data_IF_350811380159
#
_entry.id   IF_350811380159
#
_cell.length_a   1.000
_cell.length_b   1.000
_cell.length_c   1.000
_cell.angle_alpha   90.00
_cell.angle_beta   90.00
_cell.angle_gamma   90.00
#
_symmetry.space_group_name_H-M   'P 1'
#
loop_
_entity.id
_entity.type
_entity.pdbx_description
1 polymer ?
#
# COMPACT_ATOMS: atom_id res chain seq x y z
N UNK A 1 20.72 -10.45 11.12
CA UNK A 1 20.58 -9.97 12.52
C UNK A 1 21.85 -10.59 13.62
N UNK A 2 21.76 -12.14 13.71
CA UNK A 2 22.63 -12.57 14.90
C UNK A 2 24.03 -12.66 14.49
N UNK A 3 24.00 -12.74 13.16
CA UNK A 3 25.23 -12.84 11.97
C UNK A 3 25.93 -11.82 12.47
N UNK A 4 25.35 -10.79 12.27
CA UNK A 4 25.73 -9.15 11.98
C UNK A 4 26.14 -8.70 13.85
N UNK A 5 25.32 -9.00 14.13
CA UNK A 5 25.63 -8.52 15.63
C UNK A 5 26.92 -9.23 16.13
N UNK A 6 26.83 -10.67 15.62
CA UNK A 6 28.43 -11.17 16.26
C UNK A 6 29.57 -10.62 15.17
N UNK A 7 29.52 -10.34 13.85
CA UNK A 7 30.40 -9.68 13.45
C UNK A 7 30.61 -8.15 13.78
N UNK A 8 29.70 -7.26 14.81
CA UNK A 8 29.86 -6.16 14.70
C UNK A 8 30.76 -6.55 16.82
N UNK A 9 31.06 -7.66 17.07
CA UNK A 9 31.44 -8.30 18.25
C UNK A 9 30.83 -8.26 19.43
N UNK A 10 29.35 -8.21 19.30
CA UNK A 10 28.56 -8.72 20.54
C UNK A 10 28.88 -10.47 20.72
N UNK A 11 29.58 -10.34 22.12
CA UNK A 11 30.46 -11.26 22.80
C UNK A 11 28.95 -12.70 23.26
N UNK A 12 27.31 -11.97 23.59
CA UNK A 12 26.86 -12.79 23.92
C UNK A 12 25.13 -12.11 23.53
N UNK A 13 24.36 -13.23 22.80
CA UNK A 13 23.53 -12.52 22.19
C UNK A 13 22.66 -14.09 22.52
N UNK A 14 21.67 -13.89 23.01
CA UNK A 14 19.76 -14.07 23.56
C UNK A 14 18.72 -14.34 22.06
N UNK A 15 18.28 -15.17 21.46
CA UNK A 15 17.86 -15.42 20.61
C UNK A 15 16.39 -16.20 21.24
N UNK A 16 15.35 -15.54 21.22
CA UNK A 16 14.05 -15.76 21.68
C UNK A 16 12.93 -16.05 20.45
N UNK A 17 12.57 -17.24 20.56
CA UNK A 17 11.69 -17.83 19.21
C UNK A 17 10.73 -19.34 19.87
N UNK A 18 9.41 -19.04 19.23
CA UNK A 18 8.68 -20.31 19.98
C UNK A 18 9.14 -21.65 19.39
N UNK A 19 10.07 -21.63 17.93
CA UNK A 19 10.77 -23.32 17.47
C UNK A 19 11.68 -23.05 17.68
N UNK A 20 12.90 -22.22 18.61
CA UNK A 20 14.44 -22.26 18.37
C UNK A 20 14.89 -22.15 17.10
N UNK A 21 16.15 -22.10 17.41
CA UNK A 21 17.40 -22.22 16.42
C UNK A 21 17.70 -23.75 15.76
N UNK A 22 16.28 -24.26 15.52
CA UNK A 22 16.38 -25.51 15.17
C UNK A 22 17.11 -25.85 13.76
N UNK A 23 17.23 -24.82 12.66
CA UNK A 23 17.69 -25.02 11.31
C UNK A 23 18.70 -25.42 11.10
N UNK A 24 19.56 -26.29 10.04
CA UNK A 24 20.88 -26.53 9.46
C UNK A 24 21.45 -25.21 9.81
N UNK A 25 20.72 -24.20 9.21
CA UNK A 25 21.68 -22.86 9.21
C UNK A 25 22.05 -21.79 10.45
N UNK A 26 20.96 -22.29 10.84
CA UNK A 26 21.07 -21.84 12.46
C UNK A 26 21.96 -22.47 13.04
N UNK A 27 21.97 -23.72 13.64
CA UNK A 27 23.04 -24.79 13.88
C UNK A 27 24.60 -23.88 13.38
N UNK A 28 24.71 -23.99 11.86
CA UNK A 28 25.98 -23.64 11.52
C UNK A 28 26.32 -22.43 11.88
N UNK A 29 25.49 -21.61 11.97
CA UNK A 29 25.52 -19.91 12.62
C UNK A 29 26.41 -20.22 13.85
N UNK A 30 25.32 -20.61 14.60
CA UNK A 30 26.24 -21.19 16.00
C UNK A 30 27.53 -21.49 16.24
N UNK A 31 27.55 -22.37 15.11
CA UNK A 31 29.05 -23.30 15.79
C UNK A 31 30.36 -22.00 15.21
N UNK A 32 29.90 -21.11 13.63
CA UNK A 32 30.85 -20.22 13.23
C UNK A 32 31.12 -18.81 14.70
N UNK A 33 29.74 -18.49 15.06
CA UNK A 33 29.98 -17.44 16.12
C UNK A 33 31.04 -18.22 17.35
N UNK A 34 30.36 -19.25 17.87
CA UNK A 34 31.54 -20.12 18.79
C UNK A 34 32.55 -19.87 18.65
N UNK A 35 33.05 -20.38 17.14
CA UNK A 35 34.71 -20.16 16.71
C UNK A 35 35.18 -18.60 17.01
N UNK A 36 34.36 -17.81 16.56
CA UNK A 36 34.36 -15.98 17.07
C UNK A 36 34.37 -15.72 18.77
N UNK A 37 34.33 -16.76 19.73
CA UNK A 37 34.06 -16.64 20.94
C UNK A 37 32.71 -15.94 21.02
N UNK A 38 31.46 -16.16 20.55
CA UNK A 38 29.92 -15.04 20.42
C UNK A 38 29.84 -16.28 21.61
N UNK A 39 29.04 -16.00 22.45
CA UNK A 39 28.04 -16.68 23.08
C UNK A 39 26.60 -16.74 22.51
N UNK A 40 26.26 -17.68 22.11
CA UNK A 40 24.94 -17.90 21.74
C UNK A 40 23.68 -18.62 21.97
N UNK A 41 22.92 -17.96 22.82
CA UNK A 41 22.09 -18.51 23.98
C UNK A 41 20.70 -18.63 22.99
N UNK A 42 20.09 -19.98 22.68
CA UNK A 42 18.64 -20.09 22.34
C UNK A 42 17.93 -20.31 23.57
N UNK A 43 17.02 -18.97 23.00
CA UNK A 43 15.65 -19.73 24.50
C UNK A 43 14.77 -20.11 23.49
N UNK A 44 14.02 -21.04 23.24
CA UNK A 44 12.97 -21.34 22.84
C UNK A 44 11.48 -21.60 23.85
N UNK A 45 11.20 -19.84 23.60
CA UNK A 45 9.75 -19.37 24.12
C UNK A 45 8.80 -18.77 23.53
N UNK A 46 7.72 -18.57 23.24
CA UNK A 46 6.17 -17.87 23.01
C UNK A 46 6.06 -16.57 23.86
N UNK A 47 6.85 -15.30 23.19
CA UNK A 47 6.49 -14.42 24.23
C UNK A 47 5.10 -14.17 24.66
N UNK A 48 4.54 -14.87 24.07
CA UNK A 48 2.60 -14.06 24.05
C UNK A 48 2.10 -15.19 25.75
N UNK A 49 3.15 -16.39 26.17
CA UNK A 49 2.86 -16.75 27.18
C UNK A 49 3.09 -15.73 28.97
N UNK A 50 2.57 -16.26 29.79
CA UNK A 50 2.64 -15.50 31.23
C UNK A 50 3.65 -15.46 31.93
N UNK A 51 4.45 -16.61 31.31
CA UNK A 51 5.70 -16.94 32.04
C UNK A 51 7.76 -16.04 30.94
N UNK A 52 7.06 -15.71 30.16
CA UNK A 52 7.85 -15.03 29.12
C UNK A 52 8.79 -14.18 29.98
N UNK A 53 8.03 -13.11 30.96
CA UNK A 53 9.15 -12.33 31.85
C UNK A 53 10.41 -13.13 32.06
N UNK A 54 9.38 -14.27 33.44
CA UNK A 54 10.52 -14.88 34.22
C UNK A 54 11.65 -15.64 33.75
N UNK A 55 11.53 -16.24 32.26
CA UNK A 55 12.16 -16.95 31.77
C UNK A 55 13.36 -16.44 31.43
N UNK A 56 12.96 -14.75 30.59
CA UNK A 56 13.82 -14.08 30.53
C UNK A 56 14.99 -13.69 31.16
N UNK A 57 14.21 -13.14 32.37
CA UNK A 57 14.78 -12.33 33.19
C UNK A 57 15.99 -13.75 33.75
N UNK A 58 15.53 -14.92 33.97
CA UNK A 58 16.39 -15.87 34.15
C UNK A 58 17.20 -16.44 33.56
N UNK A 59 17.05 -16.22 32.20
CA UNK A 59 18.24 -16.17 31.20
C UNK A 59 19.20 -15.15 30.92
N UNK A 60 19.01 -13.92 31.85
CA UNK A 60 20.04 -12.78 31.71
C UNK A 60 21.07 -13.34 33.37
N UNK A 61 20.32 -13.90 34.29
CA UNK A 61 21.39 -14.53 35.80
C UNK A 61 22.44 -14.74 35.14
N UNK A 62 23.92 -13.90 35.81
CA UNK A 62 25.10 -14.56 35.38
C UNK A 62 25.53 -14.29 34.05
N UNK A 63 24.66 -13.37 33.16
CA UNK A 63 25.18 -13.08 32.15
C UNK A 63 25.77 -11.63 32.20
N UNK A 64 26.38 -10.84 31.11
CA UNK A 64 26.91 -9.46 30.83
C UNK A 64 25.69 -8.62 30.85
N UNK A 65 25.50 -7.64 31.10
CA UNK A 65 24.55 -6.56 31.28
C UNK A 65 23.65 -6.49 30.07
N UNK A 66 23.04 -6.86 30.08
CA UNK A 66 22.18 -6.49 29.09
C UNK A 66 22.17 -4.72 28.31
N UNK A 67 22.80 -4.88 26.89
CA UNK A 67 23.05 -3.48 26.14
C UNK A 67 21.76 -3.29 25.21
N UNK A 68 21.20 -4.16 24.80
CA UNK A 68 20.27 -3.75 23.71
C UNK A 68 19.25 -5.07 23.16
N UNK A 69 18.11 -4.38 22.11
CA UNK A 69 16.77 -5.52 22.58
C UNK A 69 16.66 -4.66 20.80
N UNK A 70 16.37 -6.17 19.99
CA UNK A 70 16.04 -6.26 18.62
C UNK A 70 14.62 -6.85 18.25
N UNK A 71 13.09 -6.37 18.56
CA UNK A 71 11.91 -6.83 18.44
C UNK A 71 11.53 -7.03 16.75
N UNK A 72 11.79 -8.77 16.70
CA UNK A 72 11.39 -8.60 14.66
C UNK A 72 10.62 -10.15 15.00
N UNK A 73 9.86 -9.91 16.15
CA UNK A 73 8.65 -11.28 16.01
C UNK A 73 7.23 -10.77 15.19
N UNK A 74 6.86 -11.67 14.06
CA UNK A 74 5.63 -11.68 13.36
C UNK A 74 5.08 -12.67 12.86
N UNK A 75 3.84 -12.91 12.98
CA UNK A 75 2.39 -13.36 11.99
C UNK A 75 2.01 -12.58 11.07
N UNK A 76 1.64 -13.88 10.19
CA UNK A 76 1.03 -12.66 9.29
C UNK A 76 -0.58 -14.07 9.12
N UNK A 77 -1.48 -13.36 9.09
CA UNK A 77 -2.74 -13.60 8.46
C UNK A 77 -3.90 -12.69 7.88
N UNK A 78 -3.72 -13.17 6.44
CA UNK A 78 -4.21 -11.58 5.72
C UNK A 78 -5.71 -12.30 5.44
N UNK A 79 -6.56 -11.41 5.77
CA UNK A 79 -8.20 -11.50 5.78
C UNK A 79 -8.99 -10.50 5.50
N UNK A 80 -9.69 -9.86 4.93
CA UNK A 80 -10.44 -8.96 4.61
C UNK A 80 -10.50 -8.21 5.99
N UNK A 81 -11.19 -7.14 6.32
CA UNK A 81 -11.77 -6.62 7.91
C UNK A 81 -13.13 -7.41 7.90
N UNK A 82 -14.00 -7.62 6.86
CA UNK A 82 -15.10 -8.42 7.21
C UNK A 82 -15.47 -9.56 7.90
N UNK A 83 -14.22 -10.74 7.43
CA UNK A 83 -14.13 -11.87 7.28
C UNK A 83 -12.97 -11.83 8.86
N UNK A 84 -12.30 -10.91 9.40
CA UNK A 84 -11.47 -11.21 10.26
C UNK A 84 -11.70 -11.26 11.75
N UNK A 85 -11.95 -12.55 12.14
CA UNK A 85 -12.38 -13.33 13.49
C UNK A 85 -11.62 -12.97 14.28
N UNK A 86 -12.12 -12.97 15.83
CA UNK A 86 -10.87 -12.26 17.16
C UNK A 86 -10.30 -13.16 17.11
N UNK A 87 -9.80 -14.39 16.65
CA UNK A 87 -8.72 -15.45 16.57
C UNK A 87 -7.50 -14.36 16.11
N UNK A 88 -8.14 -14.69 14.35
CA UNK A 88 -7.04 -13.61 13.33
C UNK A 88 -6.40 -12.66 13.84
N UNK A 89 -7.36 -11.65 14.77
CA UNK A 89 -6.72 -10.40 15.11
C UNK A 89 -5.95 -11.03 16.09
N UNK A 90 -6.26 -11.68 17.36
CA UNK A 90 -4.68 -12.58 18.13
C UNK A 90 -3.82 -12.55 17.67
N UNK A 91 -3.77 -13.59 16.65
CA UNK A 91 -2.90 -14.36 16.49
C UNK A 91 -1.62 -13.47 15.67
N UNK A 92 -1.99 -12.29 15.38
CA UNK A 92 -1.01 -11.42 14.66
C UNK A 92 -0.73 -10.61 15.81
N UNK A 93 -1.99 -10.18 16.56
CA UNK A 93 -1.29 -8.55 17.58
C UNK A 93 -0.71 -9.26 18.21
N UNK A 94 -0.94 -10.64 19.09
CA UNK A 94 0.00 -10.55 20.26
C UNK A 94 1.37 -11.22 20.25
N UNK A 95 1.65 -11.38 19.27
CA UNK A 95 3.20 -11.98 19.03
C UNK A 95 4.61 -10.64 19.38
N UNK A 96 3.97 -10.01 18.09
CA UNK A 96 4.11 -7.80 18.27
C UNK A 96 3.71 -7.49 19.59
N UNK A 97 3.08 -7.23 20.11
CA UNK A 97 2.43 -6.77 21.35
C UNK A 97 3.23 -7.34 22.43
N UNK A 98 2.98 -8.48 22.87
CA UNK A 98 3.23 -8.67 24.21
C UNK A 98 4.92 -9.30 24.03
N UNK A 99 5.24 -9.26 22.93
CA UNK A 99 7.18 -9.47 22.74
C UNK A 99 7.90 -8.14 23.59
N UNK A 100 6.64 -6.90 22.78
CA UNK A 100 6.93 -5.72 22.87
C UNK A 100 7.10 -5.60 24.21
N UNK A 101 5.78 -5.70 25.23
CA UNK A 101 5.49 -5.20 26.21
C UNK A 101 6.36 -5.80 27.17
N UNK A 102 6.90 -6.90 27.10
CA UNK A 102 7.66 -7.70 27.73
C UNK A 102 8.94 -7.16 27.64
N UNK A 103 9.45 -6.89 26.89
CA UNK A 103 10.58 -6.27 26.56
C UNK A 103 11.10 -4.81 27.01
N UNK A 104 9.57 -4.31 26.84
CA UNK A 104 9.86 -2.75 27.82
C UNK A 104 9.98 -2.93 29.15
N UNK A 105 8.88 -3.90 29.41
CA UNK A 105 8.98 -4.27 30.96
C UNK A 105 10.42 -4.59 31.49
N UNK A 106 10.78 -5.60 31.61
CA UNK A 106 12.16 -5.86 31.48
C UNK A 106 13.47 -4.70 31.58
N UNK A 107 13.32 -4.03 30.29
CA UNK A 107 14.20 -3.25 30.17
C UNK A 107 13.69 -1.50 31.01
N UNK A 108 12.77 -0.84 30.77
CA UNK A 108 12.35 0.15 31.47
C UNK A 108 13.27 0.51 32.60
N UNK A 109 14.14 0.07 33.43
CA UNK A 109 15.03 0.32 34.06
C UNK A 109 16.61 0.38 34.23
N UNK A 110 16.85 -0.19 32.82
CA UNK A 110 18.16 -0.61 32.30
C UNK A 110 18.72 0.17 31.38
N UNK A 111 20.22 0.46 31.50
CA UNK A 111 21.13 1.03 30.57
C UNK A 111 20.84 0.60 29.22
N UNK A 112 20.27 1.36 28.19
CA UNK A 112 20.49 0.47 27.32
C UNK A 112 21.05 1.45 26.20
N UNK A 113 21.75 0.80 25.37
CA UNK A 113 22.49 1.42 23.98
C UNK A 113 21.40 1.62 22.78
N UNK A 114 20.61 0.73 23.06
CA UNK A 114 19.40 0.68 21.74
C UNK A 114 18.15 0.05 22.06
N UNK A 115 16.43 -0.04 21.94
CA UNK A 115 15.73 -0.63 22.04
C UNK A 115 15.09 -0.86 20.25
N UNK A 116 15.31 -1.70 19.29
CA UNK A 116 14.64 -1.46 18.45
C UNK A 116 13.54 -2.45 18.32
N UNK A 117 12.61 -1.49 17.79
CA UNK A 117 11.08 -2.03 17.40
C UNK A 117 11.15 -2.50 15.53
N UNK A 118 10.70 -3.59 14.81
CA UNK A 118 10.40 -3.72 13.35
C UNK A 118 9.02 -3.48 13.27
N UNK A 119 8.69 -2.30 12.72
CA UNK A 119 7.32 -2.23 12.10
C UNK A 119 7.33 -2.36 10.54
N UNK A 120 6.23 -1.74 10.37
CA UNK A 120 6.03 -2.62 8.33
C UNK A 120 5.50 -0.88 7.96
N UNK A 121 6.22 -0.43 6.31
CA UNK A 121 5.83 0.62 5.54
C UNK A 121 4.20 0.64 5.79
N UNK A 122 3.46 -0.92 6.05
CA UNK A 122 2.20 -0.93 6.06
C UNK A 122 0.90 0.06 7.19
N UNK A 123 1.60 0.47 8.07
CA UNK A 123 1.04 1.48 8.75
C UNK A 123 0.99 2.85 8.20
N UNK A 124 1.88 3.22 7.15
CA UNK A 124 1.64 4.55 6.44
C UNK A 124 0.89 4.16 5.83
N UNK A 125 0.64 3.35 4.65
CA UNK A 125 -0.32 3.03 3.47
C UNK A 125 -1.40 1.99 3.33
N UNK A 126 -1.34 1.40 4.37
CA UNK A 126 -2.19 0.00 4.64
C UNK A 126 -1.76 -0.81 3.72
N UNK A 127 -3.32 -1.94 4.13
CA UNK A 127 -2.40 -3.32 2.56
C UNK A 127 -3.43 -4.09 2.82
N UNK A 128 -4.34 -4.28 2.02
CA UNK A 128 -5.81 -4.94 2.06
C UNK A 128 -5.34 -6.31 2.46
N UNK A 129 -6.14 -6.59 3.54
CA UNK A 129 -6.27 -8.27 4.42
C UNK A 129 -5.45 -7.84 5.33
N UNK A 130 -5.16 -6.61 5.58
CA UNK A 130 -3.53 -6.83 6.69
C UNK A 130 -4.33 -5.63 7.83
N UNK A 131 -5.38 -5.74 7.89
CA UNK A 131 -5.61 -4.94 9.18
C UNK A 131 -5.35 -4.86 10.10
N UNK A 132 -5.24 -6.09 10.54
CA UNK A 132 -4.53 -6.94 11.95
C UNK A 132 -3.08 -6.83 11.89
N UNK A 133 -2.05 -6.71 10.92
CA UNK A 133 -0.90 -6.51 10.71
C UNK A 133 -0.65 -5.09 10.95
N UNK A 134 -1.47 -4.54 10.77
CA UNK A 134 -1.16 -2.78 10.43
C UNK A 134 -1.70 -2.24 11.86
N UNK A 135 -2.68 -2.93 12.51
CA UNK A 135 -2.59 -2.45 13.96
C UNK A 135 -1.26 -3.31 14.83
N UNK A 136 -0.87 -3.94 14.89
CA UNK A 136 -0.10 -4.83 15.38
C UNK A 136 1.89 -3.77 15.33
N UNK A 137 1.97 -3.07 14.46
CA UNK A 137 3.29 -2.72 13.70
C UNK A 137 2.46 -0.91 14.52
N UNK A 138 1.34 -0.31 14.15
CA UNK A 138 0.94 0.54 15.05
C UNK A 138 1.01 0.90 16.37
N UNK A 139 0.58 -0.07 17.00
CA UNK A 139 1.22 -0.30 18.42
C UNK A 139 2.82 -0.52 18.92
N UNK A 140 3.77 -0.88 18.11
CA UNK A 140 4.88 -0.57 18.43
C UNK A 140 5.82 1.01 17.97
N UNK A 141 4.98 1.49 17.04
CA UNK A 141 5.30 3.02 16.99
C UNK A 141 4.56 3.70 18.23
N UNK A 142 3.51 3.24 18.33
CA UNK A 142 3.00 4.44 19.82
C UNK A 142 3.80 3.74 20.93
N UNK A 143 4.35 2.03 21.52
CA UNK A 143 5.45 2.11 22.66
C UNK A 143 6.53 3.23 22.00
N UNK A 144 7.17 2.87 20.92
CA UNK A 144 8.62 3.65 20.74
C UNK A 144 8.14 5.20 21.10
N UNK A 145 7.25 5.89 20.63
CA UNK A 145 6.64 6.87 20.70
C UNK A 145 7.23 7.32 22.89
N UNK A 146 6.28 6.19 22.90
CA UNK A 146 5.92 6.35 24.54
C UNK A 146 7.23 6.62 25.36
N UNK A 147 7.94 5.62 25.09
CA UNK A 147 9.29 5.03 25.71
C UNK A 147 10.55 6.30 25.60
N UNK A 148 10.11 7.12 24.25
CA UNK A 148 10.78 8.25 24.02
C UNK A 148 10.97 9.39 24.72
N UNK A 149 8.94 9.98 24.75
CA UNK A 149 8.98 10.60 25.75
C UNK A 149 9.00 10.45 27.01
N UNK A 150 9.40 9.15 27.23
CA UNK A 150 10.05 8.70 29.21
C UNK A 150 11.52 8.58 28.75
N UNK A 151 12.05 9.37 27.80
CA UNK A 151 13.83 9.34 27.77
C UNK A 151 14.43 7.72 27.85
N UNK A 152 13.66 7.05 27.33
CA UNK A 152 14.50 5.40 27.13
C UNK A 152 14.35 5.44 25.43
N UNK A 153 15.94 4.82 25.77
CA UNK A 153 15.89 4.09 24.17
C UNK A 153 14.89 3.88 23.15
N UNK A 154 14.78 4.14 22.13
CA UNK A 154 13.68 3.57 21.45
C UNK A 154 13.98 3.97 20.05
N UNK A 155 14.24 3.13 18.94
CA UNK A 155 13.63 3.14 17.54
C UNK A 155 13.08 2.00 16.90
N UNK A 156 12.52 2.84 15.99
CA UNK A 156 11.04 2.09 15.32
C UNK A 156 11.53 2.17 13.79
N UNK A 157 10.99 1.03 12.90
CA UNK A 157 11.35 0.84 11.58
C UNK A 157 10.66 0.17 11.04
N UNK A 158 9.75 1.35 9.94
CA UNK A 158 8.94 0.26 9.28
C UNK A 158 9.68 0.19 7.89
N UNK A 159 9.69 -1.15 7.75
CA UNK A 159 10.23 -1.94 6.15
C UNK A 159 9.29 -2.24 5.96
N UNK A 160 9.34 -1.63 4.33
CA UNK A 160 8.89 -2.66 3.19
C UNK A 160 8.95 -3.92 3.18
N UNK A 161 8.49 -4.57 2.00
CA UNK A 161 9.02 -6.07 1.68
C UNK A 161 10.14 -6.45 1.80
N UNK A 162 10.46 -7.64 2.21
CA UNK A 162 12.26 -7.92 2.59
C UNK A 162 12.71 -9.18 1.69
N UNK A 163 13.19 -9.24 0.18
CA UNK A 163 13.05 -10.27 -0.45
C UNK A 163 13.06 -11.85 -0.47
N UNK A 164 14.88 -11.66 0.17
CA UNK A 164 15.98 -13.07 0.04
C UNK A 164 15.58 -13.69 1.68
N UNK A 165 15.11 -13.04 2.59
CA UNK A 165 14.77 -13.53 3.87
C UNK A 165 13.85 -13.08 4.61
N UNK A 166 13.19 -14.31 5.61
CA UNK A 166 11.91 -13.83 6.37
C UNK A 166 10.93 -14.44 5.42
N UNK A 167 9.54 -13.89 5.41
CA UNK A 167 8.13 -14.53 4.83
C UNK A 167 8.01 -14.88 3.43
N UNK A 168 8.59 -13.19 2.78
CA UNK A 168 8.30 -13.33 1.38
C UNK A 168 9.44 -13.88 1.03
N UNK A 169 10.71 -14.32 0.91
CA UNK A 169 11.64 -15.28 0.39
C UNK A 169 11.40 -16.64 0.60
N UNK A 170 10.24 -17.21 1.22
CA UNK A 170 9.65 -18.64 1.78
C UNK A 170 8.24 -19.02 1.09
N UNK A 171 8.14 -17.58 0.35
CA UNK A 171 6.93 -17.67 -0.70
C UNK A 171 6.46 -16.87 -1.69
N UNK A 172 7.13 -17.67 -3.30
CA UNK A 172 7.70 -16.96 -4.10
C UNK A 172 5.65 -16.19 -4.65
N UNK A 173 4.82 -16.64 -4.56
CA UNK A 173 3.46 -16.26 -4.78
C UNK A 173 3.24 -15.50 -4.44
N UNK A 174 3.43 -15.21 -2.56
CA UNK A 174 3.47 -13.63 -1.84
C UNK A 174 4.35 -12.74 -2.35
N UNK A 175 6.09 -13.14 -2.95
CA UNK A 175 6.51 -12.41 -3.18
C UNK A 175 6.20 -11.67 -4.89
N UNK A 176 5.27 -12.36 -5.55
CA UNK A 176 4.90 -11.86 -6.64
C UNK A 176 3.94 -10.72 -6.93
N UNK A 177 2.87 -11.30 -5.71
CA UNK A 177 1.40 -10.43 -5.33
C UNK A 177 1.93 -9.12 -5.08
N UNK A 178 3.53 -9.24 -3.66
CA UNK A 178 3.25 -8.15 -3.23
C UNK A 178 4.17 -7.24 -4.42
N UNK A 179 4.82 -7.22 -4.90
CA UNK A 179 5.66 -6.68 -6.32
C UNK A 179 4.67 -6.25 -6.92
N UNK A 180 3.54 -7.20 -7.49
CA UNK A 180 2.94 -6.42 -8.75
C UNK A 180 2.31 -5.13 -7.84
N UNK A 181 1.73 -5.40 -6.54
CA UNK A 181 0.69 -4.60 -5.94
C UNK A 181 1.37 -3.37 -5.39
N UNK A 182 2.38 -3.39 -4.99
CA UNK A 182 3.16 -2.06 -4.44
C UNK A 182 3.83 -1.15 -5.32
N UNK A 183 4.10 -1.96 -6.55
CA UNK A 183 5.15 -1.21 -7.67
C UNK A 183 6.58 -1.33 -6.80
N UNK A 184 6.73 -1.19 -5.70
CA UNK A 184 8.11 -0.77 -4.42
C UNK A 184 9.09 -2.36 -4.85
N UNK A 185 10.57 -1.74 -5.20
CA UNK A 185 11.75 -2.35 -5.13
C UNK A 185 11.54 -3.19 -3.88
N UNK A 186 11.43 -4.49 -4.05
CA UNK A 186 11.76 -5.33 -2.56
C UNK A 186 13.40 -4.81 -1.75
N UNK A 187 13.33 -4.83 -0.58
CA UNK A 187 14.15 -4.45 0.27
C UNK A 187 15.21 -5.59 0.16
N UNK A 188 16.32 -5.86 0.16
CA UNK A 188 17.66 -6.84 0.45
C UNK A 188 17.74 -6.77 1.64
N UNK A 189 18.47 -8.17 2.10
CA UNK A 189 18.36 -7.98 3.55
C UNK A 189 19.62 -7.44 4.17
N UNK A 190 20.85 -7.46 3.05
CA UNK A 190 21.84 -6.81 3.29
C UNK A 190 21.74 -4.74 3.45
N UNK A 191 20.69 -4.56 2.63
CA UNK A 191 20.25 -3.29 2.96
C UNK A 191 19.39 -2.90 4.30
N UNK A 192 18.77 -3.88 4.35
CA UNK A 192 17.93 -3.68 5.93
C UNK A 192 19.23 -3.29 7.09
N UNK A 193 19.78 -4.30 6.73
CA UNK A 193 20.79 -4.39 7.97
C UNK A 193 21.92 -3.12 7.81
N UNK A 194 22.48 -2.45 6.77
CA UNK A 194 22.84 -1.66 6.67
C UNK A 194 22.21 -0.47 6.93
N UNK A 195 20.93 -0.02 6.87
CA UNK A 195 19.98 0.55 7.25
C UNK A 195 20.06 1.05 8.83
N UNK A 196 19.80 -0.14 9.25
CA UNK A 196 19.72 -0.50 10.89
C UNK A 196 21.23 -0.32 11.54
N UNK A 197 22.11 -0.62 10.89
CA UNK A 197 23.35 -0.29 12.03
C UNK A 197 23.38 1.23 11.45
N UNK A 198 23.03 2.21 10.09
CA UNK A 198 23.21 3.18 10.55
C UNK A 198 22.31 4.35 11.45
N UNK A 199 20.98 3.62 11.67
CA UNK A 199 19.92 4.11 12.48
C UNK A 199 20.76 3.89 14.11
N UNK A 200 20.91 2.70 14.26
CA UNK A 200 21.22 2.75 15.68
C UNK A 200 22.69 3.59 16.16
N UNK A 201 23.80 3.95 14.61
CA UNK A 201 24.75 4.68 14.99
C UNK A 201 24.26 6.20 15.12
N UNK A 202 23.33 6.53 14.54
CA UNK A 202 22.99 7.89 13.90
C UNK A 202 21.31 8.32 14.72
N UNK A 203 21.17 7.64 15.75
CA UNK A 203 19.43 8.02 16.08
C UNK A 203 19.81 9.13 17.03
N UNK A 204 19.92 10.63 16.86
CA UNK A 204 19.71 11.37 17.22
C UNK A 204 18.16 11.79 17.59
N UNK A 205 17.38 12.13 18.78
CA UNK A 205 16.32 12.33 18.63
C UNK A 205 15.50 11.98 17.68
N UNK A 206 14.18 11.42 18.21
CA UNK A 206 12.86 11.48 16.91
C UNK A 206 13.23 11.06 15.72
N UNK A 207 13.68 9.93 15.21
CA UNK A 207 13.96 9.44 14.05
C UNK A 207 13.08 8.17 13.64
N UNK A 208 11.87 7.67 12.72
CA UNK A 208 10.78 6.84 12.22
C UNK A 208 11.54 6.59 11.00
N UNK A 209 11.96 5.55 10.51
CA UNK A 209 12.35 5.73 9.29
C UNK A 209 11.68 4.11 8.57
N UNK A 210 11.25 4.89 7.45
CA UNK A 210 10.08 4.33 6.11
C UNK A 210 11.15 4.28 5.20
N UNK A 211 11.69 2.94 4.73
CA UNK A 211 12.30 2.16 4.00
C UNK A 211 11.51 1.65 2.46
N UNK A 212 11.19 2.40 1.71
CA UNK A 212 10.76 2.13 0.52
C UNK A 212 10.94 2.59 -0.77
N UNK A 213 10.46 2.48 -1.93
CA UNK A 213 10.89 2.78 -3.25
C UNK A 213 9.66 3.87 -3.46
N UNK A 214 9.62 4.98 -3.00
CA UNK A 214 8.83 6.57 -3.28
C UNK A 214 7.98 6.26 -4.36
N UNK A 215 8.78 6.56 -5.52
CA UNK A 215 8.48 6.76 -6.79
C UNK A 215 7.64 5.90 -7.42
N UNK A 216 7.89 4.21 -7.49
CA UNK A 216 7.24 3.19 -7.71
C UNK A 216 6.08 3.22 -7.08
N UNK A 217 5.83 3.43 -5.58
CA UNK A 217 4.95 3.29 -5.11
C UNK A 217 3.96 4.45 -4.82
N UNK A 218 4.29 5.84 -5.09
CA UNK A 218 3.60 6.78 -5.96
C UNK A 218 2.96 6.67 -7.26
N UNK A 219 3.35 5.86 -7.93
CA UNK A 219 2.76 5.36 -9.37
C UNK A 219 1.83 4.23 -8.85
N UNK A 220 1.86 3.30 -7.94
CA UNK A 220 0.79 2.26 -8.53
C UNK A 220 0.10 2.69 -7.16
N UNK A 221 0.28 2.94 -5.87
CA UNK A 221 -0.55 3.01 -4.94
C UNK A 221 -1.48 4.63 -4.82
N UNK A 222 -2.99 4.47 -4.79
CA UNK A 222 -3.71 5.93 -5.02
C UNK A 222 -3.51 6.10 -3.45
N UNK A 223 -3.06 5.37 -2.16
CA UNK A 223 -2.84 5.76 -0.80
C UNK A 223 -1.94 6.62 -0.70
N UNK A 224 -0.96 7.02 -1.79
CA UNK A 224 0.67 7.32 -1.58
C UNK A 224 0.03 8.56 -2.30
N UNK A 225 -0.99 8.88 -2.79
CA UNK A 225 -1.30 10.08 -3.68
C UNK A 225 -2.15 10.89 -2.90
N UNK A 226 -2.38 10.72 -1.59
CA UNK A 226 -3.14 11.78 -0.54
C UNK A 226 -2.62 12.55 -0.13
N UNK A 227 -3.28 13.89 0.33
CA UNK A 227 -2.93 14.93 0.73
C UNK A 227 -1.55 15.16 1.99
N UNK A 228 -1.70 13.68 2.87
CA UNK A 228 -0.56 13.24 3.90
C UNK A 228 0.87 13.49 3.45
N UNK A 229 0.63 13.17 1.73
CA UNK A 229 2.12 12.45 1.66
C UNK A 229 2.38 14.22 0.41
N UNK A 230 1.88 15.28 0.59
CA UNK A 230 1.92 16.26 -0.51
C UNK A 230 3.44 16.67 -0.51
N UNK A 231 4.23 16.88 0.26
CA UNK A 231 5.76 16.99 0.90
C UNK A 231 6.36 16.31 0.26
N UNK A 232 6.34 14.68 -0.21
CA UNK A 232 6.97 13.82 -0.61
C UNK A 232 6.50 13.99 -2.01
N UNK A 233 5.36 14.20 -2.26
CA UNK A 233 4.89 14.10 -4.18
C UNK A 233 6.00 15.59 -4.27
N UNK A 234 6.01 16.77 -3.88
CA UNK A 234 6.13 18.34 -4.14
C UNK A 234 7.28 18.04 -4.49
N UNK A 235 8.29 17.16 -4.22
CA UNK A 235 9.74 17.03 -4.07
C UNK A 235 10.32 16.30 -5.42
N UNK A 236 9.49 15.61 -5.88
CA UNK A 236 9.37 14.43 -6.95
C UNK A 236 8.67 15.33 -8.75
N UNK A 237 8.11 16.12 -8.30
CA UNK A 237 7.60 16.78 -9.49
C UNK A 237 8.13 18.04 -10.29
N UNK A 238 9.49 18.09 -9.33
CA UNK A 238 10.58 18.78 -9.97
C UNK A 238 11.50 18.39 -11.02
N UNK A 239 11.46 17.07 -11.22
CA UNK A 239 12.37 16.17 -11.92
C UNK A 239 12.08 14.90 -12.89
N UNK A 240 10.89 15.17 -13.10
CA UNK A 240 10.10 13.90 -13.86
C UNK A 240 9.92 14.47 -15.50
N UNK A 241 9.85 13.96 -16.49
CA UNK A 241 9.97 14.28 -17.89
C UNK A 241 8.36 14.05 -17.73
N UNK A 242 7.69 15.43 -18.10
CA UNK A 242 6.01 15.59 -18.74
C UNK A 242 5.65 14.39 -18.97
N UNK A 243 5.15 13.44 -18.67
CA UNK A 243 4.85 12.60 -19.56
C UNK A 243 3.61 12.70 -20.37
N UNK A 244 2.30 14.10 -19.87
CA UNK A 244 1.18 14.34 -20.09
C UNK A 244 1.35 14.93 -21.65
N UNK A 245 2.73 15.23 -22.28
CA UNK A 245 2.97 16.33 -23.54
C UNK A 245 3.45 15.27 -24.32
N UNK A 246 4.20 14.09 -23.94
CA UNK A 246 4.67 12.66 -24.48
C UNK A 246 3.74 12.25 -25.13
N UNK A 247 2.30 12.03 -24.67
CA UNK A 247 1.13 11.63 -25.10
C UNK A 247 0.38 12.23 -25.79
N UNK A 248 0.37 13.16 -25.50
CA UNK A 248 -0.37 14.41 -26.77
C UNK A 248 0.16 14.04 -28.03
N UNK A 249 1.44 14.33 -28.13
CA UNK A 249 2.27 14.48 -29.41
C UNK A 249 2.33 12.70 -30.06
N UNK A 250 2.08 11.97 -29.18
CA UNK A 250 1.69 10.41 -29.78
C UNK A 250 0.51 10.47 -30.15
N UNK A 251 -0.74 10.99 -29.81
CA UNK A 251 -2.14 10.87 -29.98
C UNK A 251 -2.41 12.04 -31.09
N UNK A 252 -1.35 12.95 -31.11
CA UNK A 252 -1.15 13.81 -32.42
C UNK A 252 -1.04 13.50 -33.79
N UNK A 253 0.10 12.68 -33.67
CA UNK A 253 1.05 11.62 -35.05
C UNK A 253 -0.48 10.71 -35.57
N UNK A 254 -1.27 10.46 -35.20
CA UNK A 254 -1.96 9.73 -35.60
C UNK A 254 -3.28 10.38 -35.69
N UNK A 255 -4.16 9.66 -36.94
CA UNK A 255 -5.43 10.34 -37.65
C UNK A 255 -6.55 10.24 -37.23
N UNK A 256 -7.42 11.03 -37.14
CA UNK A 256 -8.44 10.94 -35.80
C UNK A 256 -9.02 9.41 -35.61
N UNK A 257 -9.73 8.75 -36.46
CA UNK A 257 -10.17 7.23 -36.64
C UNK A 257 -9.48 6.12 -35.65
N UNK A 258 -7.85 6.33 -36.13
CA UNK A 258 -6.79 5.58 -35.02
C UNK A 258 -6.78 6.28 -33.61
N UNK A 259 -6.79 7.50 -33.56
CA UNK A 259 -6.45 8.28 -31.94
C UNK A 259 -7.61 7.84 -30.98
N UNK A 260 -9.19 7.66 -31.71
CA UNK A 260 -10.01 7.51 -31.01
C UNK A 260 -9.70 5.69 -30.62
N UNK A 261 -9.78 4.91 -31.41
CA UNK A 261 -9.39 3.12 -31.06
C UNK A 261 -8.23 3.39 -29.85
N UNK A 262 -6.90 4.33 -30.51
CA UNK A 262 -5.74 4.01 -29.25
C UNK A 262 -6.33 4.49 -27.99
N UNK A 263 -7.69 5.68 -27.38
CA UNK A 263 -7.83 5.72 -26.64
C UNK A 263 -8.65 4.43 -26.19
N UNK A 264 -9.36 4.41 -26.61
CA UNK A 264 -10.42 3.22 -26.40
C UNK A 264 -9.45 2.31 -25.41
N UNK A 265 -9.05 1.31 -26.54
CA UNK A 265 -7.76 0.42 -25.84
C UNK A 265 -6.82 0.71 -24.79
N UNK A 266 -6.34 1.81 -24.40
CA UNK A 266 -5.76 2.75 -23.45
C UNK A 266 -6.71 2.46 -22.21
N UNK A 267 -7.87 3.47 -22.08
CA UNK A 267 -9.23 3.47 -21.15
C UNK A 267 -9.71 1.83 -20.74
N UNK A 268 -9.65 0.42 -22.06
CA UNK A 268 -10.32 -0.65 -21.45
C UNK A 268 -9.34 -0.96 -20.86
N UNK A 269 -7.99 -1.26 -20.83
CA UNK A 269 -7.03 -1.88 -20.35
C UNK A 269 -7.19 -0.99 -18.67
N UNK A 270 -7.27 -0.31 -18.69
CA UNK A 270 -7.48 0.44 -17.01
C UNK A 270 -8.79 0.16 -16.23
N UNK A 271 -9.85 0.05 -17.13
CA UNK A 271 -10.97 -0.70 -16.67
C UNK A 271 -11.02 -2.03 -16.44
N UNK A 272 -10.20 -2.67 -17.14
CA UNK A 272 -9.90 -4.52 -17.11
C UNK A 272 -9.54 -4.57 -15.74
N UNK A 273 -8.38 -4.06 -15.30
CA UNK A 273 -7.49 -3.64 -14.10
C UNK A 273 -8.74 -3.91 -12.90
N UNK A 274 -9.44 -2.58 -13.06
CA UNK A 274 -10.32 -2.05 -11.97
C UNK A 274 -10.94 -3.38 -11.70
N UNK A 275 -12.05 -3.84 -12.46
CA UNK A 275 -13.11 -4.85 -12.73
C UNK A 275 -12.38 -6.45 -12.50
N UNK A 276 -11.11 -6.52 -12.40
CA UNK A 276 -10.42 -7.34 -12.30
C UNK A 276 -10.74 -8.84 -13.41
N UNK A 277 -10.85 -7.80 -14.73
CA UNK A 277 -11.29 -8.69 -16.31
C UNK A 277 -9.67 -9.04 -16.19
N UNK A 278 -10.14 -10.14 -17.33
CA UNK A 278 -8.88 -10.88 -18.12
C UNK A 278 -9.31 -9.30 -19.72
N UNK A 279 -8.13 -9.68 -19.55
CA UNK A 279 -7.61 -9.11 -21.30
C UNK A 279 -8.68 -9.46 -22.27
N UNK A 280 -9.43 -8.27 -22.72
CA UNK A 280 -10.57 -8.39 -23.56
C UNK A 280 -11.87 -8.48 -23.32
N UNK A 281 -12.12 -8.93 -21.84
CA UNK A 281 -13.42 -9.25 -21.38
C UNK A 281 -13.81 -7.88 -20.98
N UNK A 282 -13.97 -6.34 -21.09
CA UNK A 282 -14.83 -5.64 -21.31
C UNK A 282 -15.41 -5.44 -22.90
N UNK A 283 -17.20 -5.35 -22.64
CA UNK A 283 -17.63 -5.11 -23.39
C UNK A 283 -17.89 -3.69 -23.83
N UNK A 284 -17.23 -2.97 -24.56
CA UNK A 284 -16.90 -1.70 -24.81
C UNK A 284 -18.47 -0.92 -25.22
N UNK A 285 -19.61 -1.53 -25.75
CA UNK A 285 -20.84 -0.66 -25.69
C UNK A 285 -21.86 -0.72 -24.72
N UNK A 286 -21.38 -1.43 -23.33
CA UNK A 286 -22.56 -1.46 -22.47
C UNK A 286 -21.49 -0.72 -21.29
N UNK A 287 -22.88 -0.02 -20.19
CA UNK A 287 -22.78 0.26 -18.96
C UNK A 287 -21.36 -0.03 -18.42
N UNK A 288 -20.14 0.62 -18.17
CA UNK A 288 -19.69 0.45 -17.41
C UNK A 288 -20.49 -0.40 -16.15
N UNK A 289 -21.42 0.40 -15.34
CA UNK A 289 -22.13 0.00 -14.17
C UNK A 289 -22.59 -1.15 -14.27
N UNK A 290 -23.32 -1.51 -14.96
CA UNK A 290 -23.80 -2.91 -15.26
C UNK A 290 -22.82 -3.85 -15.38
N UNK A 291 -21.23 -3.25 -15.95
CA UNK A 291 -20.53 -4.75 -16.30
C UNK A 291 -19.29 -4.35 -14.20
N UNK A 292 -20.12 -3.88 -13.55
CA UNK A 292 -19.62 -4.42 -12.21
C UNK A 292 -18.93 -3.16 -11.40
N UNK A 293 -18.86 -1.99 -12.11
CA UNK A 293 -18.29 -0.62 -11.62
C UNK A 293 -18.92 0.03 -10.50
N UNK A 294 -18.16 0.07 -9.63
CA UNK A 294 -19.24 1.24 -8.14
C UNK A 294 -18.76 2.36 -8.00
N UNK A 295 -19.08 3.28 -7.18
CA UNK A 295 -19.03 4.58 -7.16
C UNK A 295 -17.54 4.83 -6.22
N UNK A 296 -17.13 3.66 -5.91
CA UNK A 296 -16.04 4.20 -5.54
C UNK A 296 -14.78 3.59 -6.75
N UNK A 297 -15.13 2.58 -7.53
CA UNK A 297 -14.48 2.03 -8.69
C UNK A 297 -13.94 3.46 -9.48
N UNK A 298 -15.49 4.24 -9.65
CA UNK A 298 -15.43 5.57 -10.82
C UNK A 298 -14.52 6.58 -10.17
N UNK A 299 -14.25 6.90 -8.91
CA UNK A 299 -13.37 7.78 -8.46
C UNK A 299 -12.10 7.03 -8.61
N UNK A 300 -11.48 5.71 -8.78
CA UNK A 300 -10.48 5.66 -9.11
C UNK A 300 -10.03 5.60 -10.50
N UNK A 301 -11.22 5.14 -11.78
CA UNK A 301 -11.15 5.29 -13.02
C UNK A 301 -10.52 7.02 -13.25
N UNK A 302 -11.80 8.02 -12.45
CA UNK A 302 -11.81 9.05 -12.71
C UNK A 302 -9.99 9.83 -12.61
N UNK A 303 -9.36 9.10 -11.41
CA UNK A 303 -7.95 9.77 -10.99
C UNK A 303 -6.92 9.20 -12.30
N UNK A 304 -7.33 7.85 -12.59
CA UNK A 304 -6.33 7.33 -13.23
C UNK A 304 -6.47 7.70 -14.62
N UNK A 305 -7.43 8.28 -15.28
CA UNK A 305 -7.64 9.03 -16.39
C UNK A 305 -7.29 10.50 -16.37
N UNK A 306 -7.69 11.56 -14.97
CA UNK A 306 -6.42 12.32 -15.30
C UNK A 306 -5.18 12.28 -15.06
N UNK A 307 -4.96 11.40 -14.28
CA UNK A 307 -3.09 11.14 -14.30
C UNK A 307 -3.05 11.01 -15.54
N UNK A 308 -3.39 9.99 -16.49
CA UNK A 308 -2.39 9.46 -17.10
C UNK A 308 -2.70 10.51 -18.93
N UNK A 309 -3.76 10.92 -18.68
CA UNK A 309 -4.26 11.82 -20.38
C UNK A 309 -3.91 13.58 -19.76
N UNK A 310 -3.20 13.73 -18.51
CA UNK A 310 -3.29 15.38 -18.15
C UNK A 310 -4.55 16.08 -18.20
N UNK A 311 -5.66 15.36 -17.79
CA UNK A 311 -6.86 16.44 -18.04
C UNK A 311 -7.72 16.31 -16.88
N UNK A 312 -8.64 16.96 -17.08
CA UNK A 312 -9.67 17.30 -15.31
C UNK A 312 -11.25 16.84 -16.06
N UNK A 313 -11.51 15.39 -15.38
CA UNK A 313 -13.10 14.60 -15.23
C UNK A 313 -13.66 15.41 -14.47
N UNK A 314 -15.01 15.86 -15.26
CA UNK A 314 -16.46 15.73 -14.00
C UNK A 314 -16.67 14.42 -13.81
N UNK A 315 -16.90 14.47 -12.01
CA UNK A 315 -17.10 13.14 -11.10
C UNK A 315 -18.71 12.99 -11.42
N UNK A 316 -19.53 13.90 -12.13
CA UNK A 316 -20.81 13.46 -12.85
C UNK A 316 -21.09 12.49 -13.98
N UNK A 317 -19.43 12.98 -14.95
CA UNK A 317 -19.40 11.77 -16.30
C UNK A 317 -19.51 10.67 -15.81
N UNK A 318 -18.91 9.89 -14.37
CA UNK A 318 -18.68 8.91 -14.04
C UNK A 318 -19.87 8.20 -13.38
N UNK A 319 -20.77 9.07 -12.48
CA UNK A 319 -21.99 8.82 -12.01
C UNK A 319 -22.96 8.28 -13.21
N UNK A 320 -22.79 8.68 -14.07
CA UNK A 320 -23.98 8.62 -15.60
C UNK A 320 -23.66 6.96 -16.13
N UNK A 321 -22.51 6.64 -15.54
CA UNK A 321 -22.09 4.97 -16.04
C UNK A 321 -22.10 4.68 -17.42
N UNK A 322 -21.16 5.89 -18.02
CA UNK A 322 -20.73 6.03 -19.64
C UNK A 322 -20.24 4.74 -19.80
N UNK A 323 -20.09 4.46 -20.99
CA UNK A 323 -19.80 3.13 -21.98
C UNK A 323 -18.02 3.60 -22.41
N UNK A 324 -17.21 2.92 -22.73
CA UNK A 324 -15.88 3.15 -22.39
C UNK A 324 -15.67 3.88 -23.75
N UNK A 325 -16.41 3.86 -24.97
CA UNK A 325 -16.53 4.95 -26.48
C UNK A 325 -17.18 5.91 -25.87
N UNK A 326 -17.73 6.27 -25.21
CA UNK A 326 -18.52 7.13 -24.49
C UNK A 326 -17.20 8.45 -23.67
N UNK A 327 -16.96 7.66 -22.52
CA UNK A 327 -15.62 7.98 -21.94
C UNK A 327 -14.31 8.11 -22.76
N UNK A 328 -14.01 8.21 -23.94
CA UNK A 328 -13.19 7.89 -24.68
C UNK A 328 -13.52 9.42 -25.36
N UNK A 329 -14.19 9.20 -25.79
CA UNK A 329 -14.91 10.68 -26.55
C UNK A 329 -14.55 11.88 -25.45
N UNK A 330 -15.09 11.98 -24.35
CA UNK A 330 -15.00 12.82 -23.44
C UNK A 330 -13.44 13.02 -23.08
N UNK A 331 -12.81 12.29 -23.16
CA UNK A 331 -10.88 12.22 -22.72
C UNK A 331 -10.70 13.00 -24.01
N UNK A 332 -10.86 12.58 -25.02
CA UNK A 332 -10.55 13.27 -26.28
C UNK A 332 -10.68 14.72 -26.82
N UNK A 333 -12.20 15.30 -25.96
CA UNK A 333 -12.53 16.79 -26.11
C UNK A 333 -12.07 17.10 -25.23
N UNK A 334 -11.74 16.97 -23.72
CA UNK A 334 -11.00 17.81 -22.63
C UNK A 334 -9.17 17.37 -22.65
N UNK A 335 -9.14 16.55 -24.10
CA UNK A 335 -7.59 17.00 -24.49
C UNK A 335 -7.67 17.86 -25.38
N UNK A 336 -8.62 18.38 -26.22
CA UNK A 336 -8.97 19.03 -27.58
C UNK A 336 -8.45 18.41 -28.92
N UNK A 337 -8.34 17.38 -28.97
CA UNK A 337 -8.06 16.40 -30.18
C UNK A 337 -9.42 15.72 -30.49
N UNK A 338 -10.54 16.30 -30.57
CA UNK A 338 -11.62 15.87 -30.73
C UNK A 338 -11.88 16.92 -32.05
N UNK A 339 -12.13 16.40 -33.26
CA UNK A 339 -12.35 17.20 -34.17
C UNK A 339 -14.35 16.93 -34.70
N UNK A 340 -14.72 18.10 -34.06
CA UNK A 340 -15.96 18.56 -34.83
C UNK A 340 -16.79 18.20 -35.77
N UNK A 341 -16.84 16.76 -36.31
CA UNK A 341 -17.52 16.37 -37.49
C UNK A 341 -18.86 17.34 -37.29
N UNK A 342 -19.33 17.72 -38.29
CA UNK A 342 -20.43 18.65 -38.75
C UNK A 342 -21.72 18.00 -39.13
N UNK A 343 -22.75 18.02 -37.99
CA UNK A 343 -23.79 17.13 -38.21
C UNK A 343 -24.76 16.46 -36.75
N UNK A 344 -25.01 17.14 -35.88
CA UNK A 344 -26.10 17.37 -35.41
C UNK A 344 -26.70 18.35 -34.34
N UNK A 345 -27.29 19.37 -34.92
CA UNK A 345 -27.53 20.53 -33.47
C UNK A 345 -28.86 19.58 -32.96
N UNK A 346 -28.33 19.78 -31.60
CA UNK A 346 -29.86 18.99 -30.55
C UNK A 346 -29.90 20.84 -30.12
N UNK A 347 -31.34 21.15 -30.65
CA UNK A 347 -32.11 22.18 -30.23
C UNK A 347 -32.33 22.30 -28.58
N UNK A 348 -31.85 23.34 -28.28
CA UNK A 348 -32.23 23.82 -26.46
C UNK A 348 -33.74 23.02 -26.37
N UNK A 349 -34.51 23.36 -26.76
CA UNK A 349 -36.06 22.58 -26.35
C UNK A 349 -36.38 21.15 -25.77
N UNK A 350 -35.39 20.36 -26.42
CA UNK A 350 -35.56 19.06 -26.27
C UNK A 350 -34.90 18.67 -24.52
N UNK A 351 -33.93 19.45 -23.99
CA UNK A 351 -33.94 19.19 -22.87
C UNK A 351 -34.43 19.47 -21.76
N UNK A 352 -35.59 20.47 -21.77
CA UNK A 352 -36.34 20.63 -20.88
C UNK A 352 -37.38 19.68 -20.15
N UNK A 353 -37.57 19.24 -21.55
CA UNK A 353 -38.82 18.11 -21.77
C UNK A 353 -38.23 16.69 -21.22
N UNK A 354 -36.84 16.40 -21.58
CA UNK A 354 -36.29 15.20 -21.02
C UNK A 354 -35.90 15.60 -19.54
N UNK A 355 -35.89 16.16 -19.23
CA UNK A 355 -35.32 16.63 -17.96
C UNK A 355 -36.52 16.35 -16.90
N UNK A 356 -37.92 17.14 -17.15
CA UNK A 356 -38.95 16.53 -16.68
C UNK A 356 -39.60 15.36 -17.06
N UNK A 357 -39.28 14.08 -17.86
CA UNK A 357 -39.15 13.02 -17.93
C UNK A 357 -38.27 11.99 -16.80
N UNK A 358 -37.59 12.43 -17.16
CA UNK A 358 -36.25 12.20 -16.03
C UNK A 358 -37.01 11.93 -14.31
N UNK A 359 -36.77 13.70 -14.50
CA UNK A 359 -37.83 13.63 -12.31
C UNK A 359 -38.94 12.96 -12.49
N UNK A 360 -39.94 11.87 -13.52
CA UNK A 360 -41.00 11.72 -13.11
C UNK A 360 -40.97 9.93 -13.58
N UNK A 361 -39.88 9.52 -14.38
CA UNK A 361 -39.68 8.60 -14.19
C UNK A 361 -40.60 8.02 -16.01
N UNK A 362 -40.48 8.66 -16.51
CA UNK A 362 -41.89 7.93 -17.58
C UNK A 362 -40.89 8.34 -19.04
N UNK A 363 -40.52 7.14 -19.99
CA UNK A 363 -40.37 7.26 -21.52
C UNK A 363 -41.09 8.12 -22.07
N UNK A 364 -40.43 8.73 -23.01
CA UNK A 364 -41.20 9.33 -23.83
C UNK A 364 -41.03 9.14 -25.03
N UNK A 365 -41.76 8.67 -25.97
CA UNK A 365 -41.84 9.19 -27.24
C UNK A 365 -41.34 10.38 -28.21
N UNK A 366 -41.28 10.17 -29.64
CA UNK A 366 -41.06 11.53 -30.36
C UNK A 366 -42.67 11.72 -30.92
N UNK A 367 -43.47 10.94 -30.68
CA UNK A 367 -45.15 11.05 -30.78
C UNK A 367 -45.51 12.06 -29.99
N UNK A 368 -44.80 11.78 -28.52
CA UNK A 368 -45.09 12.68 -27.05
C UNK A 368 -44.55 13.97 -27.08
N UNK A 369 -43.65 14.10 -27.85
CA UNK A 369 -43.22 15.26 -28.34
C UNK A 369 -43.37 15.96 -29.14
N UNK A 370 -43.59 15.75 -30.19
CA UNK A 370 -45.00 16.79 -31.38
C UNK A 370 -46.35 16.97 -30.61
N UNK A 371 -46.61 16.47 -30.12
CA UNK A 371 -48.45 16.62 -29.03
C UNK A 371 -47.96 17.80 -28.05
N UNK A 372 -46.38 17.51 -27.68
CA UNK A 372 -46.55 18.74 -26.86
C UNK A 372 -46.43 20.34 -27.27
N UNK A 373 -45.18 19.85 -28.18
CA UNK A 373 -45.06 21.22 -29.22
C UNK A 373 -46.32 21.66 -29.94
N UNK A 374 -47.55 20.98 -30.20
CA UNK A 374 -48.63 21.45 -30.88
C UNK A 374 -49.61 22.20 -30.09
N UNK A 375 -49.24 21.86 -28.89
CA UNK A 375 -50.19 22.36 -28.06
C UNK A 375 -49.85 23.61 -27.42
N UNK A 376 -48.30 23.46 -27.18
CA UNK A 376 -47.56 25.01 -26.95
C UNK A 376 -47.53 26.21 -28.00
N UNK A 377 -47.60 25.76 -29.02
CA UNK A 377 -47.91 26.13 -30.53
C UNK A 377 -49.46 27.01 -30.43
N UNK A 378 -50.39 26.67 -29.42
CA UNK A 378 -51.65 27.18 -29.29
C UNK A 378 -52.35 27.58 -28.89
N UNK A 379 -51.14 28.27 -27.70
CA UNK A 379 -51.62 29.05 -26.80
C UNK A 379 -50.89 30.22 -27.02
#
# INVERSE_FOLDING_TARGET
MVRWLGDKGAKHIIVVSRQGMISQDAMSLCTELRKKQVNVIDLRLDLTHSDAYSNIESALIGQLPLRGTLHAATRFDDLLLNNMGRQNLLDVLSPKIKGAEVLHHLTSKMTLDFFVLFSSATTVFGNPGQANYVAANSYLEALSAYRRQHQLPSLCLAWGGIEDVGVLARNTALKETFSQRLGAQLLNSATVISVLEKAIVESAEDSSYLAVDWHAMRSKLLSAKQNKFRFFNASDDLHGPDQSKDLREKLLALSPQHRFAEVVDMLAIEVEKILFLSHGGLDRRQSLFEQGMDSLMGVELATTIESGFGIQLSTMVLAEGPTIERLSQIVLKEMHLYAEDDGIAISPDNQELSVLAIKHGTDVSDGDYQRVKEALAKE
#
